data_IF_195159234777
#
_entry.id   IF_195159234777
#
_cell.length_a   1.000
_cell.length_b   1.000
_cell.length_c   1.000
_cell.angle_alpha   90.00
_cell.angle_beta   90.00
_cell.angle_gamma   90.00
#
_symmetry.space_group_name_H-M   'P 1'
#
loop_
_entity.id
_entity.type
_entity.pdbx_description
1 polymer ?
#
# COMPACT_ATOMS: atom_id res chain seq x y z
N UNK A 1 -34.23 -6.07 -1.04
CA UNK A 1 -33.02 -4.99 -1.78
C UNK A 1 -32.02 -4.10 -1.16
N UNK A 2 -30.93 -4.51 -0.61
CA UNK A 2 -30.34 -5.32 0.32
C UNK A 2 -29.11 -3.86 0.66
N UNK A 3 -29.30 -2.87 1.67
CA UNK A 3 -28.76 -1.64 1.77
C UNK A 3 -27.40 -1.39 2.00
N UNK A 4 -26.86 -2.90 3.02
CA UNK A 4 -25.25 -2.96 3.69
C UNK A 4 -24.88 -3.69 2.11
N UNK A 5 -24.77 -4.00 1.02
CA UNK A 5 -23.59 -4.23 -0.20
C UNK A 5 -22.92 -3.03 -0.27
N UNK A 6 -21.23 -3.02 0.05
CA UNK A 6 -20.45 -1.94 -0.22
C UNK A 6 -21.02 -1.14 -1.42
N UNK A 7 -21.18 -1.71 -2.54
CA UNK A 7 -21.48 -1.52 -4.00
C UNK A 7 -22.29 -0.53 -4.28
N UNK A 8 -23.50 -0.31 -2.80
CA UNK A 8 -25.07 0.38 -2.72
C UNK A 8 -25.03 1.12 -1.82
N UNK A 9 -23.82 1.74 -1.19
CA UNK A 9 -23.96 2.80 -0.46
C UNK A 9 -24.53 4.46 -1.71
N UNK A 10 -24.84 4.67 -1.11
CA UNK A 10 -25.94 5.58 -2.32
C UNK A 10 -24.76 6.64 -1.67
N UNK A 11 -24.28 7.40 -3.08
CA UNK A 11 -23.63 8.90 -3.40
C UNK A 11 -23.72 9.88 -1.92
N UNK A 12 -25.33 9.75 -1.79
CA UNK A 12 -25.94 10.56 -0.75
C UNK A 12 -25.45 10.67 0.43
N UNK A 13 -25.08 9.13 1.11
CA UNK A 13 -24.50 8.48 2.11
C UNK A 13 -23.12 9.77 2.52
N UNK A 14 -21.71 9.56 1.78
CA UNK A 14 -20.87 9.99 1.63
C UNK A 14 -20.69 11.53 1.75
N UNK A 15 -21.46 12.07 1.01
CA UNK A 15 -22.05 13.76 1.23
C UNK A 15 -22.25 13.82 2.77
N UNK A 16 -23.24 13.29 3.31
CA UNK A 16 -23.35 13.47 4.46
C UNK A 16 -22.33 13.83 5.30
N UNK A 17 -21.56 12.37 5.65
CA UNK A 17 -20.72 12.08 6.53
C UNK A 17 -19.61 13.12 6.38
N UNK A 18 -19.32 13.58 4.58
CA UNK A 18 -18.29 14.45 4.53
C UNK A 18 -18.41 16.21 5.25
N UNK A 19 -19.96 16.66 4.96
CA UNK A 19 -20.50 17.56 5.50
C UNK A 19 -20.65 17.78 6.96
N UNK A 20 -20.69 16.55 7.62
CA UNK A 20 -20.85 16.74 8.82
C UNK A 20 -18.78 16.81 9.30
N UNK A 21 -18.31 16.74 8.81
CA UNK A 21 -16.77 16.51 8.82
C UNK A 21 -16.44 17.89 9.38
N UNK A 22 -15.86 17.98 10.53
CA UNK A 22 -15.35 19.90 10.98
C UNK A 22 -14.00 19.82 10.36
N UNK A 23 -13.12 18.90 9.72
CA UNK A 23 -11.74 18.49 9.06
C UNK A 23 -11.69 17.89 8.55
N UNK A 24 -10.48 17.68 7.22
CA UNK A 24 -10.10 16.98 6.35
C UNK A 24 -8.49 16.94 6.63
N UNK A 25 -8.00 15.85 5.83
CA UNK A 25 -6.47 15.66 6.24
C UNK A 25 -6.02 15.47 4.54
N UNK A 26 -5.22 16.71 4.08
CA UNK A 26 -4.69 16.66 2.39
C UNK A 26 -3.25 15.91 2.67
N UNK A 27 -3.08 15.32 1.97
CA UNK A 27 -1.33 14.92 2.15
C UNK A 27 -0.95 15.49 0.44
N UNK A 28 0.21 16.84 0.57
CA UNK A 28 0.42 17.66 0.21
C UNK A 28 1.58 16.46 -0.96
N UNK A 29 1.88 15.04 -0.53
CA UNK A 29 2.49 14.86 -2.04
C UNK A 29 1.43 13.69 -3.00
N UNK A 30 0.38 14.31 -2.84
CA UNK A 30 -0.67 13.06 -3.55
C UNK A 30 -1.77 14.02 -4.31
N UNK A 31 -1.43 15.72 -3.52
CA UNK A 31 -2.55 16.65 -4.12
C UNK A 31 -1.56 17.67 -4.66
N UNK A 32 -1.63 18.23 -5.92
CA UNK A 32 -1.07 19.41 -6.24
C UNK A 32 -1.15 20.88 -5.53
N UNK A 33 -0.14 21.71 -4.80
CA UNK A 33 -0.61 22.75 -4.15
C UNK A 33 -1.77 23.95 -4.50
N UNK A 34 -1.56 23.71 -5.79
CA UNK A 34 -2.23 24.45 -6.29
C UNK A 34 -4.13 24.53 -6.18
N UNK A 35 -3.97 23.05 -6.19
CA UNK A 35 -5.66 22.71 -5.65
C UNK A 35 -6.37 22.66 -4.43
N UNK A 36 -5.65 23.34 -3.45
CA UNK A 36 -5.73 23.55 -2.23
C UNK A 36 -5.18 24.89 -1.25
N UNK A 37 -4.76 25.70 -2.50
CA UNK A 37 -4.13 26.88 -2.30
C UNK A 37 -5.33 28.05 -1.62
N UNK A 38 -6.60 27.87 -1.75
CA UNK A 38 -7.70 28.21 -1.59
C UNK A 38 -8.03 27.98 -0.01
N UNK A 39 -7.93 26.75 0.22
CA UNK A 39 -8.48 26.44 1.43
C UNK A 39 -7.83 26.57 3.02
N UNK A 40 -8.34 26.91 3.98
CA UNK A 40 -8.12 27.27 5.20
C UNK A 40 -7.42 25.65 5.91
N UNK A 41 -5.74 25.82 5.53
CA UNK A 41 -5.11 24.55 6.03
C UNK A 41 -4.31 25.24 6.85
N UNK A 42 -4.08 24.19 7.98
CA UNK A 42 -3.19 24.25 9.30
C UNK A 42 -2.27 22.80 9.15
N UNK A 43 -0.97 23.59 9.04
CA UNK A 43 0.34 22.25 8.75
C UNK A 43 0.01 21.49 10.32
N UNK A 44 -0.24 19.85 10.22
CA UNK A 44 -0.09 19.33 11.22
C UNK A 44 1.67 19.06 11.19
N UNK A 45 1.83 19.95 12.32
CA UNK A 45 3.32 19.33 13.10
C UNK A 45 3.23 18.81 14.49
N UNK A 46 3.10 17.39 14.56
CA UNK A 46 3.09 16.94 15.71
C UNK A 46 4.45 16.95 16.60
N UNK A 47 4.47 17.96 17.70
CA UNK A 47 5.64 17.71 18.40
C UNK A 47 6.52 16.72 18.44
N UNK A 48 6.75 15.62 18.10
CA UNK A 48 7.36 14.45 18.47
C UNK A 48 7.68 14.10 16.91
N UNK A 49 7.07 14.96 15.79
CA UNK A 49 7.98 14.61 14.39
C UNK A 49 8.54 15.73 14.10
N UNK A 50 8.09 16.92 15.13
CA UNK A 50 8.73 18.00 14.00
C UNK A 50 10.18 18.36 13.86
N UNK A 51 10.06 19.05 12.12
CA UNK A 51 11.65 18.49 11.73
C UNK A 51 11.81 17.19 11.03
N UNK A 52 10.87 16.40 11.13
CA UNK A 52 11.40 15.02 10.45
C UNK A 52 10.55 14.67 9.28
N UNK A 53 9.13 15.67 9.27
CA UNK A 53 8.43 15.28 7.99
C UNK A 53 9.01 15.94 7.11
N UNK A 54 8.48 15.62 6.12
CA UNK A 54 9.55 16.41 4.91
C UNK A 54 8.37 16.88 4.18
N UNK A 55 7.06 16.24 3.86
CA UNK A 55 5.76 16.56 3.44
C UNK A 55 4.57 16.54 4.60
N UNK A 56 4.77 17.20 5.48
CA UNK A 56 3.39 16.89 7.14
C UNK A 56 1.96 17.43 5.96
N UNK A 57 1.08 16.47 6.79
CA UNK A 57 0.08 16.67 6.18
C UNK A 57 -0.80 17.96 6.66
N UNK A 58 -1.83 18.48 5.84
CA UNK A 58 -2.64 19.72 6.16
C UNK A 58 -3.83 18.97 6.66
N UNK A 59 -4.07 19.80 7.78
CA UNK A 59 -5.77 20.09 8.29
C UNK A 59 -6.28 21.23 7.59
N UNK A 60 -7.14 20.65 6.66
CA UNK A 60 -8.24 21.94 6.16
C UNK A 60 -9.46 22.07 7.21
N UNK A 61 -9.75 22.96 7.48
CA UNK A 61 -10.85 23.10 8.92
C UNK A 61 -12.26 23.28 7.75
N UNK A 62 -12.77 22.17 7.34
CA UNK A 62 -13.94 22.46 6.37
C UNK A 62 -14.98 23.01 7.36
N UNK A 63 -15.11 22.89 8.61
CA UNK A 63 -16.31 23.85 9.36
C UNK A 63 -16.03 25.63 9.09
N UNK A 64 -14.63 26.28 8.47
CA UNK A 64 -15.03 27.58 8.20
C UNK A 64 -15.31 27.61 6.36
N UNK A 65 -15.43 26.62 6.19
CA UNK A 65 -16.14 26.77 4.78
C UNK A 65 -17.82 26.64 4.91
N UNK A 66 -18.18 27.32 3.38
CA UNK A 66 -19.52 27.29 3.43
C UNK A 66 -20.00 25.91 2.68
N UNK A 67 -21.02 25.51 2.89
CA UNK A 67 -21.78 24.62 3.06
C UNK A 67 -21.19 24.18 1.42
N UNK A 68 -21.72 25.03 0.42
CA UNK A 68 -21.26 24.99 -1.30
C UNK A 68 -19.81 24.48 -1.50
N UNK A 69 -18.94 25.00 -0.86
CA UNK A 69 -17.41 25.21 -0.93
C UNK A 69 -17.41 23.69 -0.74
N UNK A 70 -18.03 23.24 0.53
CA UNK A 70 -17.32 21.72 0.72
C UNK A 70 -18.08 20.69 -0.25
N UNK A 71 -19.12 21.00 -0.61
CA UNK A 71 -19.94 20.30 -1.75
C UNK A 71 -19.04 19.96 -3.04
N UNK A 72 -18.33 21.23 -3.19
CA UNK A 72 -17.67 21.25 -4.65
C UNK A 72 -16.06 20.45 -4.43
N UNK A 73 -15.57 21.05 -3.05
CA UNK A 73 -14.20 19.89 -2.67
C UNK A 73 -14.74 18.46 -2.81
N UNK A 74 -15.74 18.00 -2.50
CA UNK A 74 -16.00 16.72 -2.39
C UNK A 74 -16.25 16.14 -3.95
N UNK A 75 -17.27 16.87 -4.95
CA UNK A 75 -17.05 16.65 -6.29
C UNK A 75 -15.62 16.30 -6.78
N UNK A 76 -14.75 17.83 -6.71
CA UNK A 76 -13.56 17.54 -7.14
C UNK A 76 -12.21 16.13 -6.54
N UNK A 77 -12.45 16.03 -5.20
CA UNK A 77 -12.23 14.80 -4.88
C UNK A 77 -12.51 13.39 -5.72
N UNK A 78 -13.73 13.56 -5.72
CA UNK A 78 -14.45 12.26 -6.64
C UNK A 78 -13.84 12.48 -7.89
N UNK A 79 -13.61 13.54 -8.79
CA UNK A 79 -13.17 13.59 -10.10
C UNK A 79 -11.75 13.34 -9.86
N UNK A 80 -10.96 13.90 -8.92
CA UNK A 80 -9.49 13.41 -9.16
C UNK A 80 -9.31 11.96 -9.06
N UNK A 81 -10.35 11.07 -8.14
CA UNK A 81 -10.38 9.68 -7.91
C UNK A 81 -10.47 9.10 -9.08
N UNK A 82 -11.27 9.34 -9.57
CA UNK A 82 -12.12 9.25 -11.18
C UNK A 82 -10.78 9.10 -11.77
N UNK A 83 -10.26 10.18 -12.13
CA UNK A 83 -9.01 10.37 -13.23
C UNK A 83 -7.94 9.83 -12.92
N UNK A 84 -7.52 9.80 -11.52
CA UNK A 84 -6.06 9.60 -11.62
C UNK A 84 -6.02 8.01 -10.42
N UNK A 85 -7.24 7.67 -10.06
CA UNK A 85 -7.01 6.68 -8.93
C UNK A 85 -6.92 7.16 -7.69
N UNK A 86 -6.88 6.20 -6.38
CA UNK A 86 -5.91 6.22 -5.73
C UNK A 86 -3.97 5.59 -5.38
N UNK A 87 -3.51 6.58 -5.43
CA UNK A 87 -2.23 6.32 -5.41
C UNK A 87 -2.01 4.95 -4.67
N UNK A 88 -1.54 3.72 -4.93
CA UNK A 88 -1.63 2.75 -5.12
C UNK A 88 -0.15 3.05 -4.15
N UNK A 89 1.08 3.77 -4.42
CA UNK A 89 2.11 3.70 -4.03
C UNK A 89 2.60 5.06 -3.50
N UNK A 90 3.17 5.45 -2.49
CA UNK A 90 3.55 7.04 -1.77
C UNK A 90 4.98 7.39 -3.03
N UNK A 91 5.66 6.55 -3.40
CA UNK A 91 7.10 6.51 -3.96
C UNK A 91 7.05 6.03 -5.43
N UNK A 92 7.94 6.34 -6.32
CA UNK A 92 7.76 5.05 -7.41
C UNK A 92 8.59 4.28 -7.52
N UNK A 93 9.64 4.59 -6.55
CA UNK A 93 10.62 3.37 -5.76
C UNK A 93 9.83 2.31 -5.42
N UNK A 94 8.64 2.46 -4.81
CA UNK A 94 7.71 1.82 -3.80
C UNK A 94 7.04 0.55 -4.76
N UNK A 95 7.17 0.69 -6.24
CA UNK A 95 6.52 0.34 -7.63
C UNK A 95 6.96 -1.11 -7.85
N UNK A 96 7.00 -1.93 -6.91
CA UNK A 96 8.01 -3.15 -6.87
C UNK A 96 7.10 -3.98 -6.13
N UNK A 97 7.16 -5.81 -6.73
CA UNK A 97 6.50 -6.92 -6.12
C UNK A 97 7.93 -7.40 -5.29
N UNK A 98 7.64 -7.76 -3.41
CA UNK A 98 9.07 -8.00 -2.87
C UNK A 98 8.84 -9.33 -3.00
N UNK A 99 7.77 -10.60 -2.94
CA UNK A 99 7.25 -11.76 -3.09
C UNK A 99 7.56 -12.15 -4.44
N UNK A 100 7.32 -13.66 -4.90
CA UNK A 100 7.27 -14.39 -5.76
C UNK A 100 6.61 -16.03 -5.11
N UNK A 101 5.52 -15.71 -5.99
CA UNK A 101 5.09 -17.72 -5.16
C UNK A 101 5.34 -18.35 -6.28
N UNK A 102 6.73 -18.64 -6.62
CA UNK A 102 7.35 -19.64 -7.45
C UNK A 102 8.14 -20.31 -5.95
N UNK A 103 7.69 -21.91 -6.38
CA UNK A 103 7.85 -22.55 -5.63
C UNK A 103 9.82 -23.41 -5.59
N UNK A 104 10.36 -22.45 -5.38
CA UNK A 104 12.28 -22.94 -5.55
C UNK A 104 12.41 -22.62 -3.91
N UNK A 105 14.01 -23.40 -3.54
CA UNK A 105 14.32 -23.97 -2.43
C UNK A 105 14.21 -22.20 -1.88
N UNK A 106 15.25 -21.28 -2.13
CA UNK A 106 15.53 -19.81 -2.22
C UNK A 106 14.31 -19.29 -1.73
N UNK A 107 13.32 -19.13 -2.50
CA UNK A 107 11.66 -18.71 -1.87
C UNK A 107 11.33 -19.19 -0.66
N UNK A 108 10.71 -20.34 -0.50
CA UNK A 108 10.63 -21.01 0.56
C UNK A 108 11.04 -20.54 1.45
N UNK A 109 12.57 -20.64 1.51
CA UNK A 109 13.47 -20.09 2.83
C UNK A 109 13.34 -18.69 3.16
N UNK A 110 13.03 -17.68 2.13
CA UNK A 110 13.13 -16.43 2.37
C UNK A 110 11.50 -16.12 3.07
N UNK A 111 10.40 -16.98 2.37
CA UNK A 111 9.39 -17.18 2.84
C UNK A 111 9.12 -17.30 4.39
N UNK A 112 10.04 -18.50 4.95
CA UNK A 112 9.71 -18.82 6.28
C UNK A 112 10.48 -17.91 7.04
N UNK A 113 11.63 -17.52 6.43
CA UNK A 113 12.17 -16.45 7.39
C UNK A 113 11.39 -14.95 7.38
N UNK A 114 10.14 -14.87 6.73
CA UNK A 114 9.46 -13.50 6.67
C UNK A 114 8.33 -14.15 7.83
N UNK A 115 8.07 -15.32 7.74
CA UNK A 115 7.09 -15.66 8.58
C UNK A 115 7.28 -16.04 10.23
N UNK A 116 8.34 -16.22 10.45
CA UNK A 116 9.38 -16.65 11.48
C UNK A 116 9.26 -15.45 12.50
N UNK A 117 9.18 -14.19 11.72
CA UNK A 117 9.12 -12.59 12.19
C UNK A 117 11.04 -12.58 12.99
N UNK A 118 11.22 -11.41 13.34
CA UNK A 118 12.51 -10.59 12.97
C UNK A 118 13.30 -11.20 14.20
N UNK A 119 12.53 -11.59 15.54
CA UNK A 119 12.89 -12.10 16.81
C UNK A 119 13.74 -13.32 17.27
N UNK A 120 13.61 -14.10 16.11
CA UNK A 120 14.24 -15.46 16.01
C UNK A 120 15.09 -15.53 15.18
N UNK A 121 14.79 -14.33 14.17
CA UNK A 121 15.92 -14.11 12.48
C UNK A 121 17.27 -14.37 12.74
N UNK A 122 17.86 -13.69 14.02
CA UNK A 122 19.43 -13.86 13.87
C UNK A 122 20.02 -15.54 14.60
N UNK A 123 19.06 -16.26 15.32
CA UNK A 123 19.25 -17.47 15.39
C UNK A 123 19.04 -18.71 14.06
N UNK A 124 18.84 -17.85 13.14
CA UNK A 124 18.15 -19.17 11.83
C UNK A 124 19.28 -20.35 11.32
N UNK A 125 20.84 -19.81 11.23
CA UNK A 125 22.09 -20.35 11.01
C UNK A 125 22.39 -21.55 12.19
N UNK A 126 22.03 -20.77 13.37
CA UNK A 126 22.58 -21.65 14.44
C UNK A 126 21.18 -21.88 15.60
N UNK A 127 20.78 -22.21 16.90
CA UNK A 127 19.63 -22.92 17.21
C UNK A 127 18.44 -23.11 16.52
N UNK A 128 17.79 -22.37 15.47
CA UNK A 128 16.90 -22.81 15.33
C UNK A 128 16.88 -23.13 13.32
N UNK A 129 18.17 -23.36 13.32
CA UNK A 129 18.59 -24.41 12.14
C UNK A 129 17.03 -25.55 11.67
N UNK A 130 17.59 -26.59 12.23
CA UNK A 130 16.97 -27.18 12.08
C UNK A 130 14.96 -27.20 11.95
N UNK A 131 14.41 -26.54 12.87
CA UNK A 131 13.19 -25.89 12.96
C UNK A 131 13.30 -25.10 11.26
N UNK A 132 14.08 -24.07 11.30
CA UNK A 132 13.79 -23.22 9.66
C UNK A 132 13.82 -24.49 8.43
N UNK A 133 14.88 -25.31 8.35
CA UNK A 133 15.51 -26.02 7.84
C UNK A 133 14.03 -26.93 6.91
N UNK A 134 13.78 -27.82 8.35
CA UNK A 134 12.08 -28.70 8.36
C UNK A 134 11.23 -27.97 7.70
N UNK A 135 10.82 -26.52 8.25
CA UNK A 135 9.60 -25.69 7.61
C UNK A 135 10.07 -25.40 6.29
N UNK A 136 11.02 -24.89 5.87
CA UNK A 136 11.61 -24.84 4.38
C UNK A 136 11.22 -26.04 3.27
N UNK A 137 11.82 -26.59 3.96
CA UNK A 137 11.78 -28.15 3.48
C UNK A 137 10.19 -28.79 2.83
N UNK A 138 9.31 -28.47 4.23
CA UNK A 138 7.94 -28.95 3.97
C UNK A 138 7.50 -28.08 3.15
N UNK A 139 7.08 -26.58 3.16
CA UNK A 139 6.83 -25.74 2.15
C UNK A 139 6.94 -26.26 1.01
N UNK A 140 8.91 -26.65 0.57
CA UNK A 140 9.55 -26.88 -0.73
C UNK A 140 8.60 -28.38 -1.48
N UNK A 141 8.29 -29.30 -0.45
CA UNK A 141 7.59 -30.42 -0.76
C UNK A 141 6.50 -30.01 -0.94
N UNK A 142 5.59 -29.39 -0.54
CA UNK A 142 4.08 -29.36 -0.93
C UNK A 142 4.29 -28.65 -2.18
N UNK A 143 4.92 -27.48 -2.56
CA UNK A 143 5.41 -26.94 -3.82
C UNK A 143 5.52 -28.06 -5.16
N UNK A 144 6.23 -28.81 -4.43
CA UNK A 144 6.10 -30.05 -5.79
C UNK A 144 5.48 -31.29 -5.97
N UNK A 145 4.69 -31.57 -4.75
CA UNK A 145 3.70 -32.15 -4.82
C UNK A 145 2.47 -31.99 -5.14
N UNK A 146 1.70 -31.04 -4.86
CA UNK A 146 0.70 -29.92 -4.90
C UNK A 146 0.52 -29.66 -6.55
N UNK A 147 -0.85 -29.76 -6.68
CA UNK A 147 -1.66 -29.41 -8.50
C UNK A 147 -1.20 -27.71 -8.32
N UNK A 148 -0.36 -27.29 -9.19
CA UNK A 148 -0.89 -25.72 -9.23
C UNK A 148 -2.19 -25.73 -9.62
N UNK A 149 -2.88 -24.19 -9.02
CA UNK A 149 -4.13 -23.97 -8.92
C UNK A 149 -3.86 -23.85 -10.49
N UNK A 150 -5.51 -23.80 -11.10
CA UNK A 150 -5.89 -23.57 -12.52
C UNK A 150 -6.89 -22.62 -12.32
N UNK A 151 -7.01 -21.42 -13.00
CA UNK A 151 -8.05 -20.63 -12.77
C UNK A 151 -9.14 -20.86 -14.17
N UNK A 152 -10.27 -20.83 -13.85
CA UNK A 152 -11.20 -21.36 -14.94
C UNK A 152 -11.04 -19.98 -15.90
N UNK A 153 -10.67 -20.22 -17.30
CA UNK A 153 -10.25 -19.60 -18.81
C UNK A 153 -10.90 -18.09 -18.67
N UNK A 154 -11.92 -18.02 -18.22
CA UNK A 154 -13.16 -17.01 -18.35
C UNK A 154 -12.44 -16.15 -17.63
N UNK A 155 -12.20 -16.73 -15.98
CA UNK A 155 -11.53 -15.71 -14.79
C UNK A 155 -9.77 -15.24 -15.01
N UNK A 156 -9.17 -16.17 -16.25
CA UNK A 156 -8.13 -15.99 -16.44
C UNK A 156 -8.06 -14.95 -17.66
N UNK A 157 -9.35 -14.59 -18.55
CA UNK A 157 -9.32 -13.62 -19.76
C UNK A 157 -9.39 -12.68 -19.00
N UNK A 158 -10.78 -12.55 -17.80
CA UNK A 158 -10.76 -11.09 -16.88
C UNK A 158 -9.60 -10.62 -16.31
N UNK A 159 -8.29 -11.30 -15.67
CA UNK A 159 -7.34 -11.20 -15.49
C UNK A 159 -6.30 -10.36 -15.51
N UNK A 160 -6.23 -10.71 -16.72
CA UNK A 160 -5.74 -10.88 -17.90
C UNK A 160 -5.30 -9.20 -17.68
N UNK A 161 -3.70 -9.27 -17.12
CA UNK A 161 -3.29 -7.19 -17.38
C UNK A 161 -3.06 -7.33 -19.11
N UNK A 162 -3.09 -5.74 -19.11
CA UNK A 162 -3.35 -5.26 -20.75
C UNK A 162 -1.55 -4.95 -20.84
N UNK A 163 -1.32 -5.70 -21.97
CA UNK A 163 -0.16 -5.61 -22.80
C UNK A 163 0.63 -4.30 -22.39
N UNK A 164 -0.30 -2.66 -22.52
CA UNK A 164 0.44 -1.39 -22.72
C UNK A 164 0.20 -0.68 -21.13
N UNK A 165 -0.59 -1.80 -20.09
CA UNK A 165 -0.75 -0.89 -18.76
C UNK A 165 0.33 -0.27 -17.87
N UNK A 166 0.17 0.73 -18.07
CA UNK A 166 1.59 2.00 -16.94
C UNK A 166 1.58 1.46 -15.97
N UNK A 167 0.45 0.98 -15.17
CA UNK A 167 0.51 0.44 -13.76
C UNK A 167 1.04 -1.17 -13.79
N UNK A 168 1.48 -1.61 -14.74
CA UNK A 168 2.28 -3.61 -14.73
C UNK A 168 3.06 -3.27 -13.54
N UNK A 169 3.59 -4.01 -12.76
CA UNK A 169 4.45 -3.98 -12.11
C UNK A 169 5.64 -5.46 -12.29
N UNK A 170 6.52 -4.89 -12.43
CA UNK A 170 7.50 -6.12 -12.91
C UNK A 170 7.53 -7.13 -12.02
N UNK A 171 6.96 -8.35 -12.50
CA UNK A 171 7.40 -9.76 -11.50
C UNK A 171 8.50 -10.06 -11.23
N UNK A 172 8.86 -10.60 -10.00
CA UNK A 172 10.19 -10.93 -9.69
C UNK A 172 10.89 -12.32 -9.77
N UNK A 173 11.37 -12.78 -10.36
CA UNK A 173 12.17 -13.96 -10.57
C UNK A 173 12.64 -14.92 -9.20
N UNK A 174 12.54 -14.15 -7.81
CA UNK A 174 12.85 -14.77 -7.00
C UNK A 174 12.42 -13.71 -5.66
N UNK A 175 12.27 -13.74 -4.85
CA UNK A 175 11.85 -12.98 -3.70
C UNK A 175 13.04 -11.80 -3.44
N UNK A 176 12.76 -10.54 -3.27
CA UNK A 176 13.55 -9.83 -2.57
C UNK A 176 14.41 -9.37 -4.28
N UNK A 177 14.20 -9.78 -5.01
CA UNK A 177 14.86 -9.56 -6.17
C UNK A 177 15.66 -7.79 -6.59
N UNK A 178 14.35 -7.00 -6.68
CA UNK A 178 14.89 -5.85 -6.93
C UNK A 178 15.38 -4.91 -5.72
N UNK A 179 15.37 -5.21 -4.11
CA UNK A 179 15.98 -5.18 -3.61
C UNK A 179 17.85 -5.21 -3.80
N UNK A 180 18.31 -5.65 -4.40
CA UNK A 180 19.68 -5.45 -5.23
C UNK A 180 20.28 -3.90 -5.54
N UNK A 181 18.93 -3.44 -6.20
CA UNK A 181 19.35 -1.82 -6.52
C UNK A 181 18.69 -1.22 -5.17
N UNK A 182 20.12 -0.57 -5.13
CA UNK A 182 20.70 0.56 -3.69
C UNK A 182 19.58 1.35 -3.13
N UNK A 183 18.93 1.87 -4.38
CA UNK A 183 17.93 3.01 -4.66
C UNK A 183 16.50 2.47 -3.87
N UNK A 184 16.31 1.16 -4.35
CA UNK A 184 15.10 0.32 -3.78
C UNK A 184 15.00 0.21 -2.31
N UNK A 185 17.02 -0.69 -2.25
CA UNK A 185 16.73 -1.26 -0.69
C UNK A 185 16.84 -0.04 0.35
N UNK A 186 17.44 1.19 -0.22
CA UNK A 186 17.46 2.44 0.89
C UNK A 186 16.08 2.84 0.86
N UNK A 187 15.49 3.12 0.07
CA UNK A 187 13.53 3.86 0.12
C UNK A 187 13.12 2.72 1.30
N UNK A 188 13.26 1.07 1.25
CA UNK A 188 12.39 0.14 1.42
C UNK A 188 12.94 0.50 3.29
N UNK A 189 14.47 0.77 3.62
CA UNK A 189 14.68 1.11 4.80
C UNK A 189 13.92 2.30 5.43
N UNK A 190 14.07 3.46 4.41
CA UNK A 190 13.33 4.72 5.15
C UNK A 190 11.81 4.25 5.10
N UNK A 191 11.63 3.51 4.31
CA UNK A 191 9.56 2.73 4.90
C UNK A 191 9.43 2.45 6.01
N UNK A 192 10.55 1.37 5.98
CA UNK A 192 10.61 0.68 7.52
C UNK A 192 10.68 1.82 8.77
N UNK A 193 11.74 2.85 8.63
CA UNK A 193 11.59 3.40 9.87
C UNK A 193 10.62 4.43 10.37
N UNK A 194 10.05 5.15 8.85
CA UNK A 194 8.68 5.46 9.05
C UNK A 194 7.60 4.63 9.38
N UNK A 195 7.84 3.63 9.78
CA UNK A 195 6.64 2.75 10.07
C UNK A 195 6.66 2.23 11.33
N UNK A 196 7.79 2.72 11.51
CA UNK A 196 8.69 2.32 13.43
C UNK A 196 8.46 3.54 13.93
N UNK A 197 8.19 4.49 13.47
CA UNK A 197 7.87 6.12 14.32
C UNK A 197 6.29 6.30 14.70
N UNK A 198 5.34 5.38 14.28
CA UNK A 198 4.23 5.51 13.99
C UNK A 198 4.08 4.52 14.88
N UNK A 199 4.86 3.54 15.54
CA UNK A 199 4.23 2.32 16.59
C UNK A 199 4.43 3.37 18.03
#
# INVERSE_FOLDING_TARGET
MDLDSPAAAPIALWHRVFLAQTHALIDPRHVAPSEFADLPTHVLQPERLAGRVRHPPLLVTLEALARDRRLQLLDQADAHLREYGRPRFDDPLDRVITLSPKGTLRNCWMLVCLMMGTTLFPLRYTLMFPIYGALTLSRWITFKTCRAPVFPPELEAECAIAPDDPYALPEPRFMAEFARDPAIYARALQRHRERMLWR
#
